data_IF_091298220864
#
_entry.id   IF_091298220864
#
_cell.length_a   1.000
_cell.length_b   1.000
_cell.length_c   1.000
_cell.angle_alpha   90.00
_cell.angle_beta   90.00
_cell.angle_gamma   90.00
#
_symmetry.space_group_name_H-M   'P 1'
#
loop_
_entity.id
_entity.type
_entity.pdbx_description
1 polymer ?
#
# COMPACT_ATOMS: atom_id res chain seq x y z
N UNK A 1 -20.56 -8.10 0.14
CA UNK A 1 -20.44 -6.35 0.76
C UNK A 1 -19.52 -5.80 -0.34
N UNK A 2 -19.85 -4.35 -0.90
CA UNK A 2 -18.75 -3.87 -1.30
C UNK A 2 -17.67 -3.62 -0.33
N UNK A 3 -16.24 -3.93 -0.78
CA UNK A 3 -14.99 -3.16 0.37
C UNK A 3 -14.78 -1.52 -0.01
N UNK A 4 -14.77 -1.48 1.10
CA UNK A 4 -14.73 0.03 0.67
C UNK A 4 -13.35 0.75 0.24
N UNK A 5 -13.57 1.74 -0.53
CA UNK A 5 -12.25 1.77 -1.30
C UNK A 5 -10.84 2.61 0.02
N UNK A 6 -10.10 2.54 -0.08
CA UNK A 6 -8.17 2.50 0.65
C UNK A 6 -8.67 4.12 0.96
N UNK A 7 -8.75 4.93 -0.04
CA UNK A 7 -8.96 6.34 -0.33
C UNK A 7 -10.17 6.94 1.10
N UNK A 8 -11.14 6.29 0.81
CA UNK A 8 -12.55 6.56 1.97
C UNK A 8 -11.65 6.42 3.39
N UNK A 9 -11.20 5.28 3.79
CA UNK A 9 -10.50 4.74 5.26
C UNK A 9 -9.67 5.91 5.20
N UNK A 10 -8.22 6.22 4.24
CA UNK A 10 -7.54 7.64 4.91
C UNK A 10 -8.22 8.96 5.05
N UNK A 11 -9.04 9.26 3.86
CA UNK A 11 -9.66 10.59 4.85
C UNK A 11 -10.52 10.16 6.22
N UNK A 12 -10.94 9.21 6.36
CA UNK A 12 -11.59 9.04 8.00
C UNK A 12 -10.80 9.60 8.62
N UNK A 13 -9.26 8.48 8.87
CA UNK A 13 -8.17 8.52 9.61
C UNK A 13 -7.73 9.91 9.51
N UNK A 14 -7.84 10.75 8.55
CA UNK A 14 -7.45 12.14 8.55
C UNK A 14 -8.57 12.92 9.20
N UNK A 15 -10.23 12.76 8.98
CA UNK A 15 -11.10 13.43 9.67
C UNK A 15 -11.07 13.13 11.31
N UNK A 16 -11.13 12.33 11.54
CA UNK A 16 -10.58 11.42 13.68
C UNK A 16 -9.74 12.43 13.60
N UNK A 17 -8.38 12.48 13.08
CA UNK A 17 -7.09 13.07 13.68
C UNK A 17 -7.07 14.18 13.52
N UNK A 18 -8.21 14.95 12.40
CA UNK A 18 -8.71 16.48 12.69
C UNK A 18 -9.10 17.05 13.87
N UNK A 19 -9.75 16.82 14.53
CA UNK A 19 -10.28 17.32 15.40
C UNK A 19 -9.25 17.73 17.05
N UNK A 20 -8.17 16.62 16.61
CA UNK A 20 -7.24 17.65 18.12
C UNK A 20 -6.25 18.03 16.91
N UNK A 21 -5.59 17.58 16.03
CA UNK A 21 -4.21 17.89 15.35
C UNK A 21 -4.49 18.87 14.14
N UNK A 22 -5.73 19.44 13.78
CA UNK A 22 -5.89 20.33 12.69
C UNK A 22 -6.24 21.55 13.34
N UNK A 23 -5.52 22.69 12.68
CA UNK A 23 -5.87 24.05 13.58
C UNK A 23 -6.51 25.22 12.19
N UNK A 24 -6.85 26.18 12.80
CA UNK A 24 -7.55 27.03 11.27
C UNK A 24 -6.15 27.94 11.53
N UNK A 25 -5.75 28.34 9.66
CA UNK A 25 -4.68 28.85 10.03
C UNK A 25 -3.56 28.40 9.61
N UNK A 26 -3.42 26.69 10.07
CA UNK A 26 -2.38 26.17 9.05
C UNK A 26 -2.51 25.39 8.15
N UNK A 27 -1.87 25.01 7.62
CA UNK A 27 -1.29 24.89 5.94
C UNK A 27 -0.85 23.36 6.51
N UNK A 28 -1.21 22.40 5.25
CA UNK A 28 -1.25 20.81 5.44
C UNK A 28 -0.77 20.40 3.60
N UNK A 29 -0.05 19.54 3.90
CA UNK A 29 0.60 19.26 2.18
C UNK A 29 0.62 17.82 2.80
N UNK A 30 0.28 16.83 1.60
CA UNK A 30 0.58 15.78 1.26
C UNK A 30 1.77 15.43 -0.07
N UNK A 31 2.50 14.93 -0.35
CA UNK A 31 3.32 14.71 -1.31
C UNK A 31 2.47 13.01 -1.75
N UNK A 32 2.53 12.73 -3.11
CA UNK A 32 2.56 11.72 -3.63
C UNK A 32 3.03 11.71 -5.06
N UNK A 33 4.07 10.47 -5.18
CA UNK A 33 4.92 10.79 -6.65
C UNK A 33 3.84 10.30 -7.53
N UNK A 34 2.66 9.55 -7.44
CA UNK A 34 1.31 9.08 -8.35
C UNK A 34 0.33 9.66 -8.01
N UNK A 35 0.27 10.40 -9.79
CA UNK A 35 -0.85 11.40 -10.20
C UNK A 35 -2.50 10.78 -9.75
N UNK A 36 -2.65 9.64 -10.43
CA UNK A 36 -3.41 9.25 -9.91
C UNK A 36 -4.18 8.61 -8.55
N UNK A 37 -3.17 8.09 -7.79
CA UNK A 37 -3.54 8.23 -6.41
C UNK A 37 -3.89 9.21 -5.84
N UNK A 38 -3.29 10.48 -5.82
CA UNK A 38 -3.64 11.76 -5.32
C UNK A 38 -5.09 12.23 -6.38
N UNK A 39 -5.39 11.76 -7.20
CA UNK A 39 -6.37 12.04 -7.54
C UNK A 39 -7.76 11.56 -6.55
N UNK A 40 -7.83 10.46 -6.55
CA UNK A 40 -8.77 8.94 -5.99
C UNK A 40 -8.25 9.82 -4.43
N UNK A 41 -7.42 10.03 -3.99
CA UNK A 41 -7.42 10.87 -2.43
C UNK A 41 -8.52 11.89 -2.66
N UNK A 42 -8.25 12.62 -3.21
CA UNK A 42 -8.61 14.14 -3.67
C UNK A 42 -10.63 13.97 -3.54
N UNK A 43 -10.33 12.80 -4.67
CA UNK A 43 -11.76 12.85 -4.88
C UNK A 43 -12.95 12.27 -3.82
N UNK A 44 -12.15 10.95 -3.14
CA UNK A 44 -12.64 10.68 -1.97
C UNK A 44 -12.89 11.97 -0.56
N UNK A 45 -11.94 12.61 -0.79
CA UNK A 45 -12.39 13.75 0.58
C UNK A 45 -13.41 14.53 -0.47
N UNK A 46 -13.37 14.85 -1.61
CA UNK A 46 -14.51 15.80 -1.97
C UNK A 46 -15.99 15.12 -1.64
N UNK A 47 -15.93 13.85 -1.53
CA UNK A 47 -17.32 13.00 -1.54
C UNK A 47 -17.56 12.85 0.20
N UNK A 48 -16.45 13.17 1.02
CA UNK A 48 -17.06 13.89 2.53
C UNK A 48 -17.28 15.43 2.57
N UNK A 49 -17.44 15.90 1.36
CA UNK A 49 -17.41 17.75 1.83
C UNK A 49 -19.18 17.62 2.35
N UNK A 50 -18.90 19.07 2.92
CA UNK A 50 -20.01 19.45 3.92
C UNK A 50 -20.93 20.66 3.14
N UNK A 51 -19.80 21.65 2.42
CA UNK A 51 -20.49 22.58 1.48
C UNK A 51 -19.28 23.08 0.83
N UNK A 52 -19.30 24.41 0.23
CA UNK A 52 -18.41 24.96 -0.37
C UNK A 52 -18.08 26.42 0.26
N UNK A 53 -17.15 27.12 0.01
CA UNK A 53 -16.55 28.81 0.36
C UNK A 53 -16.33 29.51 -1.21
N UNK A 54 -17.37 30.31 -1.57
CA UNK A 54 -17.25 31.22 -2.23
C UNK A 54 -16.02 32.09 -2.11
N UNK A 55 -14.81 31.73 -3.01
CA UNK A 55 -13.46 32.32 -2.93
C UNK A 55 -14.16 33.92 -3.89
N UNK A 56 -12.83 34.89 -3.38
CA UNK A 56 -13.45 36.26 -4.34
C UNK A 56 -13.22 36.49 -5.64
N UNK A 57 -12.96 35.57 -5.93
CA UNK A 57 -13.10 35.47 -7.64
C UNK A 57 -14.05 34.62 -8.28
N UNK A 58 -14.29 34.13 -7.64
CA UNK A 58 -16.11 33.33 -8.15
C UNK A 58 -15.97 31.74 -8.16
N UNK A 59 -14.59 31.45 -7.54
CA UNK A 59 -13.80 30.06 -7.55
C UNK A 59 -14.71 29.59 -6.08
N UNK A 60 -15.42 27.89 -6.51
CA UNK A 60 -16.34 27.32 -5.51
C UNK A 60 -15.10 26.80 -5.14
N UNK A 61 -14.66 26.71 -3.20
CA UNK A 61 -13.74 25.73 -2.90
C UNK A 61 -14.36 24.53 -2.08
N UNK A 62 -14.56 23.77 -2.25
CA UNK A 62 -15.39 22.53 -1.26
C UNK A 62 -14.72 22.63 0.28
N UNK A 63 -14.95 22.60 1.28
CA UNK A 63 -14.56 22.00 2.60
C UNK A 63 -15.41 20.92 3.01
N UNK A 64 -14.24 20.47 3.92
CA UNK A 64 -14.72 19.73 5.37
C UNK A 64 -14.93 20.21 6.40
N UNK A 65 -15.97 19.80 7.08
CA UNK A 65 -16.09 20.36 8.55
C UNK A 65 -15.68 19.48 9.28
N UNK A 66 -14.54 20.03 10.45
CA UNK A 66 -14.16 19.29 11.39
C UNK A 66 -14.52 19.85 12.97
N UNK A 67 -14.67 19.05 13.81
CA UNK A 67 -15.02 20.19 15.40
C UNK A 67 -14.38 21.03 15.38
N UNK A 68 -13.44 22.03 14.88
CA UNK A 68 -12.55 22.86 15.32
C UNK A 68 -12.47 24.03 14.24
N UNK A 69 -12.63 23.92 13.10
CA UNK A 69 -12.58 24.68 12.08
C UNK A 69 -12.98 23.96 10.71
N UNK A 70 -12.60 24.48 9.19
CA UNK A 70 -12.74 23.72 8.05
C UNK A 70 -11.65 23.39 7.48
N UNK A 71 -11.54 22.35 6.94
CA UNK A 71 -10.85 21.24 5.59
C UNK A 71 -11.07 21.95 4.79
N UNK A 72 -10.26 23.10 4.03
CA UNK A 72 -10.29 23.21 2.57
C UNK A 72 -9.17 22.08 1.89
N UNK A 73 -9.41 21.26 0.92
CA UNK A 73 -8.47 20.48 0.21
C UNK A 73 -8.51 20.63 -1.21
N UNK A 74 -7.08 20.85 -1.55
CA UNK A 74 -6.87 21.38 -3.04
C UNK A 74 -5.80 20.03 -3.53
N UNK A 75 -6.21 20.42 -5.08
CA UNK A 75 -4.97 19.43 -5.56
C UNK A 75 -4.22 20.32 -6.47
N UNK A 76 -2.77 20.01 -6.42
CA UNK A 76 -2.38 21.15 -7.85
C UNK A 76 -2.17 20.09 -9.00
N UNK A 77 -2.52 20.94 -9.99
CA UNK A 77 -2.37 21.06 -11.36
C UNK A 77 -1.17 21.39 -12.24
N UNK A 78 -0.71 21.23 -13.27
CA UNK A 78 -0.20 22.23 -13.82
C UNK A 78 -0.83 22.17 -15.26
N UNK A 79 -2.03 21.94 -15.71
CA UNK A 79 -2.95 22.14 -16.58
C UNK A 79 -4.16 22.00 -16.01
N UNK A 80 -4.72 22.86 -15.53
CA UNK A 80 -6.17 22.79 -14.83
C UNK A 80 -7.02 22.76 -15.83
N UNK A 81 -6.94 22.57 -17.02
CA UNK A 81 -7.82 22.63 -18.35
C UNK A 81 -8.03 21.24 -18.90
N UNK A 82 -7.01 20.44 -18.05
CA UNK A 82 -7.16 18.77 -18.49
C UNK A 82 -7.19 17.96 -17.38
N UNK A 83 -6.18 18.44 -16.11
CA UNK A 83 -6.25 17.76 -14.97
C UNK A 83 -7.09 18.51 -14.03
N UNK A 84 -8.07 18.17 -13.06
CA UNK A 84 -8.60 18.56 -11.98
C UNK A 84 -7.44 19.30 -11.04
N UNK A 85 -7.72 20.50 -10.61
CA UNK A 85 -6.80 21.07 -9.43
C UNK A 85 -6.40 22.22 -9.70
N UNK A 86 -5.25 23.18 -8.74
CA UNK A 86 -5.46 24.65 -9.29
C UNK A 86 -3.98 24.73 -9.65
N UNK A 87 -3.59 25.48 -9.77
CA UNK A 87 -2.24 25.91 -10.22
C UNK A 87 -1.52 26.41 -9.32
N UNK A 88 -0.47 26.30 -9.06
CA UNK A 88 1.18 26.62 -7.90
C UNK A 88 0.28 28.05 -7.47
N UNK A 89 0.50 28.93 -8.11
CA UNK A 89 0.00 30.21 -8.19
C UNK A 89 -1.13 30.53 -7.17
N UNK A 90 -2.01 29.87 -7.66
CA UNK A 90 -3.35 29.82 -6.67
C UNK A 90 -3.10 29.25 -5.36
N UNK A 91 -2.76 28.14 -5.70
CA UNK A 91 -2.53 27.46 -3.92
C UNK A 91 -1.82 28.38 -3.27
N UNK A 92 -0.42 28.80 -3.31
CA UNK A 92 0.39 30.12 -3.09
C UNK A 92 -0.64 31.26 -2.40
N UNK A 93 -1.71 31.74 -3.54
CA UNK A 93 -2.41 32.93 -2.89
C UNK A 93 -3.59 32.38 -1.70
N UNK A 94 -4.11 31.25 -1.94
CA UNK A 94 -4.58 30.47 -0.88
C UNK A 94 -4.35 30.23 0.20
N UNK A 95 -3.41 29.69 0.42
CA UNK A 95 -2.22 29.66 1.42
C UNK A 95 -2.39 30.95 2.03
N UNK A 96 -1.88 32.13 1.40
CA UNK A 96 -1.83 33.09 2.36
C UNK A 96 -2.47 33.62 2.79
N UNK A 97 -4.00 33.40 2.28
CA UNK A 97 -5.81 33.84 2.81
C UNK A 97 -5.50 32.93 3.66
N UNK A 98 -5.12 31.67 4.02
CA UNK A 98 -5.26 30.79 4.95
C UNK A 98 -4.70 31.27 6.74
N UNK A 99 -3.11 31.28 5.70
CA UNK A 99 -2.19 32.41 6.88
C UNK A 99 -3.08 33.69 8.00
N UNK A 100 -3.34 34.23 7.15
CA UNK A 100 -4.14 35.25 7.58
C UNK A 100 -5.24 35.70 8.64
N UNK A 101 -5.89 34.37 8.15
CA UNK A 101 -7.36 34.53 9.00
C UNK A 101 -8.53 35.61 8.76
N UNK A 102 -8.48 36.17 7.72
CA UNK A 102 -9.17 37.12 7.45
C UNK A 102 -9.96 36.70 6.20
N UNK A 103 -11.01 37.31 5.91
CA UNK A 103 -11.85 37.20 4.61
C UNK A 103 -12.49 35.94 4.67
N UNK A 104 -12.17 35.29 3.60
CA UNK A 104 -13.92 34.31 3.24
C UNK A 104 -13.22 32.79 3.59
N UNK A 105 -11.37 32.86 3.86
CA UNK A 105 -11.01 31.72 4.51
C UNK A 105 -10.86 31.51 5.93
N UNK A 106 -11.33 32.66 6.85
CA UNK A 106 -11.38 32.57 7.97
C UNK A 106 -11.79 31.48 8.50
N UNK A 107 -11.02 31.00 10.06
CA UNK A 107 -11.16 29.53 10.34
C UNK A 107 -11.35 28.51 9.33
N UNK A 108 -10.37 28.32 8.84
CA UNK A 108 -10.31 27.53 7.80
C UNK A 108 -8.60 26.93 8.18
N UNK A 109 -8.64 26.20 7.61
CA UNK A 109 -7.21 25.07 7.31
C UNK A 109 -6.81 24.58 6.05
N UNK A 110 -5.74 25.15 5.25
CA UNK A 110 -5.73 24.28 3.56
C UNK A 110 -5.18 22.90 3.94
N UNK A 111 -5.71 22.25 3.17
CA UNK A 111 -4.93 20.81 2.69
C UNK A 111 -4.48 20.55 1.16
N UNK A 112 -3.27 20.30 0.91
CA UNK A 112 -2.82 20.69 -0.65
C UNK A 112 -1.90 19.34 -0.86
N UNK A 113 -2.82 18.36 -1.47
CA UNK A 113 -1.92 17.30 -2.25
C UNK A 113 -1.66 17.46 -3.60
N UNK A 114 -0.12 17.05 -3.87
CA UNK A 114 0.77 17.22 -4.46
C UNK A 114 1.75 16.24 -5.36
N UNK A 115 2.01 16.69 -6.61
CA UNK A 115 3.66 15.76 -6.62
C UNK A 115 4.57 16.63 -7.10
N UNK A 116 4.45 17.93 -6.84
CA UNK A 116 5.55 18.86 -7.30
C UNK A 116 6.84 18.85 -6.25
N UNK A 117 8.38 19.56 -6.78
CA UNK A 117 9.34 19.19 -5.72
C UNK A 117 9.27 20.68 -5.29
N UNK A 118 7.99 21.81 -5.11
CA UNK A 118 8.25 23.16 -5.29
C UNK A 118 8.28 23.29 -3.36
N UNK A 119 9.59 23.86 -3.31
CA UNK A 119 9.92 24.54 -1.83
C UNK A 119 9.11 25.45 -1.40
N UNK A 120 7.99 26.32 -2.45
CA UNK A 120 7.25 27.08 -1.89
C UNK A 120 5.91 26.60 -1.49
N UNK A 121 5.72 25.64 -2.04
CA UNK A 121 4.54 24.88 -1.29
C UNK A 121 4.89 23.97 -0.25
N UNK A 122 6.29 23.06 -0.31
CA UNK A 122 6.66 22.28 1.08
C UNK A 122 6.95 23.01 2.55
N UNK A 123 7.75 23.92 2.31
CA UNK A 123 8.74 24.73 3.46
C UNK A 123 7.60 25.36 4.53
N UNK A 124 6.38 25.74 3.98
CA UNK A 124 5.48 26.27 4.96
C UNK A 124 4.50 25.49 5.43
N UNK A 125 4.04 24.30 4.81
CA UNK A 125 3.01 23.54 5.38
C UNK A 125 3.74 22.25 6.21
N UNK A 126 2.94 21.85 7.08
CA UNK A 126 2.87 20.64 7.71
C UNK A 126 3.09 19.19 6.87
N UNK A 127 3.84 18.07 6.62
CA UNK A 127 3.49 17.41 6.15
C UNK A 127 2.99 15.82 6.38
N UNK A 128 1.33 15.53 6.27
CA UNK A 128 0.72 14.80 6.48
C UNK A 128 1.22 13.35 6.72
N UNK A 129 2.47 13.07 5.49
CA UNK A 129 3.12 12.01 6.02
C UNK A 129 4.56 11.56 6.61
N UNK A 130 5.07 13.00 7.39
CA UNK A 130 5.97 12.53 8.09
C UNK A 130 5.44 11.57 9.67
N UNK A 131 6.13 11.39 9.92
CA UNK A 131 6.76 10.81 11.07
C UNK A 131 5.42 11.03 12.40
N UNK A 132 4.78 10.31 12.90
CA UNK A 132 3.77 10.87 13.94
C UNK A 132 2.21 11.69 13.54
N UNK A 133 2.20 12.33 11.96
CA UNK A 133 1.21 12.67 11.12
C UNK A 133 0.01 11.42 10.55
N UNK A 134 -0.83 11.81 10.30
CA UNK A 134 -2.19 11.02 10.34
C UNK A 134 -1.81 10.11 9.14
N UNK A 135 -1.07 10.51 8.18
CA UNK A 135 -0.84 9.36 6.92
C UNK A 135 0.45 9.07 7.04
N UNK A 136 1.33 9.00 7.88
CA UNK A 136 2.54 8.27 8.18
C UNK A 136 2.38 7.17 7.87
N UNK A 137 3.55 5.90 7.34
CA UNK A 137 3.26 4.54 7.52
C UNK A 137 2.98 3.91 8.43
N UNK A 138 3.19 4.55 10.07
CA UNK A 138 3.27 3.88 11.28
C UNK A 138 1.86 4.31 11.84
N UNK A 139 1.04 5.36 11.24
CA UNK A 139 -0.22 5.68 12.27
C UNK A 139 -1.39 5.06 10.96
N UNK A 140 -0.50 4.95 9.70
CA UNK A 140 -1.78 3.59 8.91
C UNK A 140 -1.55 2.52 9.36
N UNK A 141 -0.54 2.26 9.69
CA UNK A 141 -0.37 0.31 10.14
C UNK A 141 -1.13 0.38 11.39
N UNK A 142 -1.07 1.22 12.20
CA UNK A 142 -1.69 1.44 13.63
C UNK A 142 -3.33 1.23 13.64
N UNK A 143 -3.81 1.90 12.16
CA UNK A 143 -5.37 2.04 12.07
C UNK A 143 -5.78 0.45 11.80
N UNK A 144 -4.61 0.12 10.80
CA UNK A 144 -5.04 -1.56 9.76
C UNK A 144 -5.07 -2.47 10.89
N UNK A 145 -4.11 -2.32 11.83
CA UNK A 145 -4.11 -3.73 12.96
C UNK A 145 -5.38 -3.08 14.09
N UNK A 146 -5.87 -1.97 13.94
CA UNK A 146 -7.22 -1.95 14.52
C UNK A 146 -8.68 -2.52 14.25
N UNK A 147 -8.27 -2.71 12.73
CA UNK A 147 -9.21 -3.32 11.77
C UNK A 147 -9.14 -5.17 11.96
N UNK A 148 -8.24 -5.64 12.24
CA UNK A 148 -8.01 -6.86 12.44
C UNK A 148 -8.91 -7.80 13.29
N UNK A 149 -9.52 -8.36 13.40
CA UNK A 149 -10.23 -9.56 14.75
C UNK A 149 -9.71 -9.92 15.60
N UNK A 150 -9.68 -9.76 16.65
CA UNK A 150 -9.09 -10.53 17.49
C UNK A 150 -9.11 -11.77 17.64
N UNK A 151 -10.55 -12.25 17.42
CA UNK A 151 -11.52 -13.33 17.52
C UNK A 151 -10.87 -14.28 16.49
N UNK A 152 -10.08 -13.62 15.00
CA UNK A 152 -9.54 -14.52 14.18
C UNK A 152 -8.78 -15.61 14.48
N UNK A 153 -8.67 -16.59 13.93
CA UNK A 153 -7.36 -17.62 14.42
C UNK A 153 -6.46 -17.47 13.17
N UNK A 154 -6.29 -16.18 12.01
CA UNK A 154 -5.76 -15.65 11.02
C UNK A 154 -4.89 -14.58 11.76
N UNK A 155 -5.70 -14.08 12.73
CA UNK A 155 -4.86 -12.50 13.24
C UNK A 155 -2.96 -12.30 13.63
N UNK A 156 -2.68 -13.47 14.16
CA UNK A 156 -1.08 -13.46 13.92
C UNK A 156 -0.28 -13.33 12.43
N UNK A 157 -0.86 -13.93 11.52
CA UNK A 157 -0.49 -13.70 10.44
C UNK A 157 -1.04 -12.62 9.33
N UNK A 158 -2.24 -12.20 10.28
CA UNK A 158 -2.17 -10.94 9.44
C UNK A 158 -1.14 -9.76 10.12
N UNK A 159 -0.92 -9.85 11.62
CA UNK A 159 -0.21 -8.53 12.17
C UNK A 159 1.01 -9.17 11.33
N UNK A 160 1.61 -10.42 11.64
CA UNK A 160 2.89 -10.76 10.48
C UNK A 160 2.95 -9.77 9.08
N UNK A 161 2.38 -10.53 8.56
CA UNK A 161 1.87 -9.37 7.31
C UNK A 161 1.73 -8.28 6.91
N UNK A 162 1.03 -7.63 7.85
CA UNK A 162 1.12 -5.97 7.94
C UNK A 162 2.71 -5.63 8.32
N UNK A 163 3.08 -6.31 9.56
CA UNK A 163 4.82 -5.89 10.12
C UNK A 163 5.52 -6.04 8.65
N UNK A 164 5.56 -7.13 8.10
CA UNK A 164 6.08 -7.09 6.79
C UNK A 164 6.18 -6.18 5.72
N UNK A 165 4.83 -5.90 5.20
CA UNK A 165 4.10 -5.13 4.67
C UNK A 165 5.14 -3.45 4.63
N UNK A 166 4.76 -2.82 6.02
CA UNK A 166 5.14 -2.03 6.95
C UNK A 166 6.83 -1.60 6.45
N UNK A 167 7.76 -2.84 6.57
CA UNK A 167 9.15 -3.37 6.68
C UNK A 167 9.19 -2.69 4.81
N UNK A 168 9.03 -3.21 4.20
CA UNK A 168 9.34 -3.53 2.60
C UNK A 168 8.80 -1.65 2.59
N UNK A 169 7.57 -1.13 2.96
CA UNK A 169 7.17 0.18 2.44
C UNK A 169 8.24 1.40 2.93
N UNK A 170 8.79 1.18 3.98
CA UNK A 170 9.99 1.69 4.35
C UNK A 170 10.93 1.88 3.67
N UNK A 171 11.43 0.90 3.59
CA UNK A 171 12.83 0.51 2.69
C UNK A 171 12.75 0.90 1.62
N UNK A 172 11.22 0.98 0.69
CA UNK A 172 10.92 1.21 -0.67
C UNK A 172 11.10 2.79 -0.39
N UNK A 173 10.95 3.48 0.39
CA UNK A 173 10.47 4.97 0.67
C UNK A 173 8.98 5.74 0.06
N UNK A 174 8.09 3.93 0.02
CA UNK A 174 6.98 4.28 -0.83
C UNK A 174 5.60 5.14 0.25
N UNK A 175 5.11 5.72 -0.23
CA UNK A 175 3.69 6.31 0.37
C UNK A 175 2.60 5.44 1.20
N UNK A 176 1.72 6.07 1.69
CA UNK A 176 0.60 5.23 2.47
C UNK A 176 -0.45 4.14 1.45
N UNK A 177 -0.10 4.74 -0.05
CA UNK A 177 -0.85 3.47 -1.00
C UNK A 177 -0.44 2.52 -0.96
N UNK A 178 0.74 2.04 -0.50
CA UNK A 178 1.66 0.62 -0.40
C UNK A 178 0.91 -0.16 0.48
N UNK A 179 -0.22 0.64 1.72
CA UNK A 179 -0.77 -0.67 2.14
C UNK A 179 -2.50 -1.09 1.56
N UNK A 180 -2.50 -0.55 0.04
CA UNK A 180 -4.24 -0.35 -0.18
C UNK A 180 -4.40 -2.20 -0.44
N UNK A 181 -3.50 -2.96 -0.70
CA UNK A 181 -3.47 -4.03 -1.22
C UNK A 181 -3.86 -4.98 0.33
N UNK A 182 -3.03 -4.92 1.30
CA UNK A 182 -3.39 -5.11 2.42
C UNK A 182 -4.81 -4.71 2.98
N UNK A 183 -4.86 -3.30 3.50
CA UNK A 183 -6.34 -3.12 3.31
C UNK A 183 -7.03 -3.68 2.75
N UNK A 184 -7.35 -3.87 1.53
CA UNK A 184 -8.91 -4.85 0.92
C UNK A 184 -8.87 -6.27 1.49
N UNK A 185 -7.01 -7.07 1.94
CA UNK A 185 -7.29 -8.14 2.44
C UNK A 185 -7.68 -8.23 3.96
N UNK A 186 -7.50 -6.87 4.84
CA UNK A 186 -8.10 -7.04 6.06
C UNK A 186 -9.61 -6.72 5.89
N UNK A 187 -10.07 -5.66 5.13
CA UNK A 187 -11.57 -4.84 5.02
C UNK A 187 -12.05 -6.42 4.72
N UNK A 188 -11.65 -7.42 3.19
CA UNK A 188 -12.57 -8.51 2.85
C UNK A 188 -13.06 -9.52 4.16
N UNK A 189 -11.80 -9.70 5.02
CA UNK A 189 -11.90 -10.97 6.41
C UNK A 189 -11.41 -11.95 5.32
N UNK A 190 -10.88 -11.95 4.42
CA UNK A 190 -10.30 -12.86 3.43
C UNK A 190 -9.11 -12.49 3.24
N UNK A 191 -8.15 -12.92 3.79
CA UNK A 191 -6.94 -12.51 3.40
C UNK A 191 -6.35 -13.52 2.56
N UNK A 192 -6.26 -13.27 1.45
CA UNK A 192 -5.75 -14.10 0.54
C UNK A 192 -4.26 -13.55 0.03
N UNK A 193 -3.57 -14.28 -0.01
CA UNK A 193 -1.94 -14.30 0.08
C UNK A 193 -1.67 -14.11 -1.34
N UNK A 194 -2.08 -14.38 -2.56
CA UNK A 194 -2.12 -14.22 -4.14
C UNK A 194 -2.36 -12.47 -4.23
N UNK A 195 -2.69 -11.74 -4.00
CA UNK A 195 -2.86 -10.24 -3.80
C UNK A 195 -1.82 -9.55 -2.97
N UNK A 196 -1.09 -10.06 -2.61
CA UNK A 196 -0.02 -9.72 -1.71
C UNK A 196 1.29 -10.31 -2.43
N UNK A 197 1.01 -10.97 -3.40
CA UNK A 197 2.10 -11.21 -4.47
C UNK A 197 3.18 -12.75 -3.35
N UNK A 198 2.24 -13.24 -2.93
CA UNK A 198 2.46 -14.48 -2.25
C UNK A 198 1.77 -15.69 -2.72
N UNK A 199 2.25 -16.87 -2.29
CA UNK A 199 1.35 -18.41 -2.83
C UNK A 199 0.38 -18.45 -1.42
N UNK A 200 -0.90 -19.21 -1.82
CA UNK A 200 -1.75 -19.52 -0.60
C UNK A 200 -1.09 -20.40 0.09
N UNK A 201 -1.20 -20.14 1.46
CA UNK A 201 -0.43 -21.07 2.66
C UNK A 201 -1.20 -21.47 4.17
N UNK A 202 -2.45 -22.36 3.86
CA UNK A 202 -3.18 -22.59 4.42
C UNK A 202 -2.54 -23.22 5.71
N UNK A 203 -0.86 -24.01 6.13
CA UNK A 203 -0.59 -24.05 6.84
C UNK A 203 0.54 -23.34 7.85
N UNK A 204 0.56 -21.88 7.58
CA UNK A 204 0.50 -20.33 8.21
C UNK A 204 0.08 -19.71 9.50
N UNK A 205 -1.57 -20.84 9.40
CA UNK A 205 -2.35 -20.12 10.25
C UNK A 205 -2.42 -21.23 11.26
N UNK A 206 -1.76 -22.68 10.93
CA UNK A 206 -1.93 -23.45 12.05
C UNK A 206 -0.45 -23.19 12.59
N UNK A 207 0.87 -22.19 12.27
CA UNK A 207 1.53 -21.76 13.25
C UNK A 207 1.25 -20.66 14.01
N UNK A 208 0.10 -20.20 14.59
CA UNK A 208 -0.63 -19.46 15.29
C UNK A 208 0.29 -19.64 16.80
N UNK A 209 0.70 -18.52 17.13
CA UNK A 209 1.41 -18.32 18.70
C UNK A 209 2.81 -18.64 18.48
N UNK A 210 3.24 -18.23 17.03
CA UNK A 210 5.24 -18.56 17.03
C UNK A 210 5.16 -17.33 16.04
N UNK A 211 5.02 -16.18 16.08
CA UNK A 211 5.68 -14.72 15.20
C UNK A 211 6.56 -15.07 14.12
N UNK A 212 7.90 -15.98 14.63
CA UNK A 212 9.21 -16.08 14.70
C UNK A 212 9.27 -16.91 13.56
N UNK A 213 8.08 -18.18 13.40
CA UNK A 213 8.21 -19.33 12.48
C UNK A 213 7.19 -18.14 11.30
N UNK A 214 6.12 -17.58 11.67
CA UNK A 214 5.30 -17.20 10.56
C UNK A 214 6.06 -16.31 9.82
N UNK A 215 6.72 -14.90 10.49
CA UNK A 215 7.34 -14.34 9.74
C UNK A 215 8.37 -14.91 8.55
N UNK A 216 8.89 -16.21 9.26
CA UNK A 216 9.96 -17.07 8.40
C UNK A 216 9.43 -17.54 7.28
N UNK A 217 8.44 -18.33 7.48
CA UNK A 217 7.48 -18.90 6.60
C UNK A 217 7.39 -18.14 5.44
N UNK A 218 6.27 -16.76 5.80
CA UNK A 218 5.91 -15.62 4.62
C UNK A 218 7.27 -15.26 4.20
N UNK A 219 8.91 -14.77 4.60
CA UNK A 219 9.74 -14.94 4.46
C UNK A 219 10.02 -15.71 2.75
N UNK A 220 9.91 -16.76 3.13
CA UNK A 220 9.99 -17.72 2.26
C UNK A 220 9.28 -18.01 1.24
N UNK A 221 7.91 -17.37 1.53
CA UNK A 221 7.24 -17.45 0.57
C UNK A 221 7.35 -17.20 -0.52
N UNK A 222 7.19 -15.57 -0.06
CA UNK A 222 7.47 -13.97 -0.73
C UNK A 222 8.75 -14.27 -1.46
N UNK A 223 9.74 -14.27 -1.43
CA UNK A 223 10.89 -14.84 -2.08
C UNK A 223 10.53 -15.92 -2.93
N UNK A 224 10.01 -17.01 -2.80
CA UNK A 224 9.57 -17.98 -4.01
C UNK A 224 9.12 -17.23 -4.90
N UNK A 225 8.16 -16.75 -4.49
CA UNK A 225 7.15 -15.84 -5.63
C UNK A 225 7.77 -15.00 -6.38
N UNK A 226 8.58 -14.11 -6.09
CA UNK A 226 9.21 -13.05 -6.63
C UNK A 226 10.06 -13.68 -7.57
N UNK A 227 11.08 -14.90 -7.29
CA UNK A 227 11.55 -15.27 -8.19
C UNK A 227 11.30 -16.24 -8.85
N UNK A 228 9.90 -17.10 -8.97
CA UNK A 228 9.08 -17.27 -10.27
C UNK A 228 8.62 -16.48 -10.61
N UNK A 229 8.22 -15.14 -10.23
CA UNK A 229 7.23 -14.01 -10.89
C UNK A 229 8.79 -13.64 -12.00
N UNK A 230 9.70 -13.50 -11.68
CA UNK A 230 10.62 -13.19 -12.60
C UNK A 230 11.35 -13.60 -13.34
N UNK A 231 11.31 -15.14 -13.29
CA UNK A 231 11.93 -15.97 -14.21
C UNK A 231 10.81 -16.53 -15.50
N UNK A 232 9.29 -16.09 -15.16
CA UNK A 232 7.92 -16.26 -16.06
C UNK A 232 8.31 -15.20 -16.31
N UNK A 233 8.56 -13.87 -15.94
CA UNK A 233 8.20 -12.83 -17.03
C UNK A 233 9.52 -12.68 -17.93
N UNK A 234 10.45 -12.78 -17.48
CA UNK A 234 11.83 -12.65 -18.56
C UNK A 234 12.13 -13.85 -18.94
N UNK A 235 11.87 -14.88 -19.11
CA UNK A 235 12.60 -16.47 -19.25
C UNK A 235 11.31 -17.06 -19.24
N UNK A 236 10.05 -17.08 -19.86
CA UNK A 236 9.20 -17.90 -20.04
C UNK A 236 9.30 -19.04 -21.11
N UNK A 237 9.93 -18.61 -22.21
CA UNK A 237 10.05 -19.86 -23.25
C UNK A 237 11.96 -20.77 -22.90
N UNK A 238 12.50 -20.30 -21.74
CA UNK A 238 13.56 -21.05 -21.11
C UNK A 238 13.22 -21.56 -19.67
N UNK A 239 11.99 -21.75 -19.38
CA UNK A 239 11.59 -21.85 -17.63
C UNK A 239 12.06 -23.26 -17.45
N UNK A 240 11.98 -24.36 -18.65
CA UNK A 240 12.54 -25.64 -17.92
C UNK A 240 13.96 -25.52 -17.73
N UNK A 241 14.94 -24.70 -18.32
CA UNK A 241 16.27 -24.47 -18.16
C UNK A 241 16.41 -23.60 -17.12
N UNK A 242 15.78 -22.43 -16.70
CA UNK A 242 15.82 -21.75 -15.63
C UNK A 242 15.50 -22.13 -14.64
N UNK A 243 14.30 -22.88 -13.94
CA UNK A 243 13.67 -24.06 -12.65
C UNK A 243 13.98 -24.97 -12.51
N UNK A 244 15.47 -25.85 -13.07
CA UNK A 244 16.23 -26.53 -12.83
C UNK A 244 16.11 -27.02 -10.78
N UNK A 245 15.28 -26.08 -10.32
CA UNK A 245 14.80 -26.74 -8.98
C UNK A 245 13.69 -27.39 -8.77
N UNK A 246 12.74 -27.42 -10.03
CA UNK A 246 11.77 -28.04 -10.01
C UNK A 246 11.66 -29.13 -11.26
N UNK A 247 10.75 -29.85 -11.26
CA UNK A 247 10.89 -31.28 -11.88
C UNK A 247 10.04 -31.13 -12.89
N UNK A 248 10.14 -31.09 -14.59
CA UNK A 248 9.95 -30.97 -15.77
C UNK A 248 8.50 -30.97 -15.21
N UNK A 249 7.21 -32.45 -14.84
CA UNK A 249 6.60 -32.46 -15.00
C UNK A 249 5.80 -31.68 -14.12
N UNK A 250 6.38 -31.08 -13.29
CA UNK A 250 5.39 -30.20 -12.42
C UNK A 250 5.74 -28.54 -13.59
N UNK A 251 6.46 -28.20 -13.99
CA UNK A 251 6.50 -27.09 -14.89
C UNK A 251 5.38 -26.88 -16.18
N UNK A 252 5.77 -28.74 -16.74
CA UNK A 252 4.77 -28.84 -17.66
C UNK A 252 2.98 -28.91 -17.28
N UNK A 253 3.17 -28.82 -16.23
CA UNK A 253 1.41 -29.02 -15.54
C UNK A 253 0.96 -27.29 -15.21
N UNK A 254 1.79 -26.64 -14.75
CA UNK A 254 1.64 -24.87 -13.71
C UNK A 254 2.02 -24.41 -14.69
N UNK A 255 2.98 -24.38 -15.70
CA UNK A 255 3.15 -22.96 -16.55
C UNK A 255 3.58 -23.13 -17.64
N UNK A 256 2.37 -24.27 -18.27
CA UNK A 256 2.01 -24.44 -19.71
C UNK A 256 0.86 -23.08 -19.43
N UNK A 257 0.24 -22.63 -18.86
CA UNK A 257 -0.52 -20.85 -18.98
C UNK A 257 0.21 -20.01 -17.86
N UNK A 258 0.40 -18.74 -18.58
CA UNK A 258 0.82 -18.24 -18.16
C UNK A 258 1.04 -17.60 -16.35
N UNK A 259 0.19 -17.96 -16.23
CA UNK A 259 -0.36 -17.50 -14.94
C UNK A 259 -0.91 -18.82 -13.86
N UNK A 260 -0.93 -19.94 -14.74
CA UNK A 260 -1.67 -21.27 -13.70
C UNK A 260 -0.96 -21.47 -12.69
N UNK A 261 0.63 -21.10 -12.52
CA UNK A 261 1.79 -21.32 -11.18
C UNK A 261 0.96 -20.82 -10.34
N UNK A 262 0.65 -18.89 -10.29
CA UNK A 262 0.03 -18.34 -8.87
C UNK A 262 -1.26 -19.22 -8.38
N UNK A 263 -1.79 -19.87 -8.81
CA UNK A 263 -3.01 -20.57 -7.97
C UNK A 263 -2.43 -21.62 -7.56
N UNK A 264 -1.15 -22.02 -7.49
CA UNK A 264 -0.65 -23.44 -6.67
C UNK A 264 0.05 -22.85 -4.63
N UNK A 265 -0.34 -24.02 -4.15
CA UNK A 265 -0.40 -23.60 -2.72
C UNK A 265 1.21 -23.98 -2.38
N UNK A 266 1.56 -23.17 -1.74
CA UNK A 266 3.09 -22.33 -1.29
C UNK A 266 3.48 -24.46 -0.80
N UNK A 267 3.40 -25.16 -0.39
CA UNK A 267 3.83 -26.35 -0.06
C UNK A 267 4.06 -26.98 -1.04
N UNK A 268 3.16 -27.29 -2.06
CA UNK A 268 3.19 -27.65 -3.16
C UNK A 268 4.51 -27.70 -3.91
N UNK A 269 4.66 -25.67 -4.42
CA UNK A 269 5.49 -25.28 -4.61
C UNK A 269 7.27 -25.73 -4.09
N UNK A 270 6.80 -24.94 -2.39
CA UNK A 270 8.25 -25.39 -1.82
C UNK A 270 8.80 -26.59 -1.61
N UNK A 271 7.84 -27.74 -1.92
CA UNK A 271 7.74 -29.44 -2.01
C UNK A 271 9.24 -29.37 -3.08
N UNK A 272 8.06 -29.56 -4.48
CA UNK A 272 8.63 -29.11 -5.29
C UNK A 272 10.16 -28.89 -6.12
N UNK A 273 10.08 -27.97 -5.28
CA UNK A 273 11.64 -26.65 -5.37
C UNK A 273 12.70 -27.69 -4.43
N UNK A 274 12.34 -28.25 -3.00
CA UNK A 274 13.24 -29.35 -2.26
C UNK A 274 13.35 -30.48 -2.57
N UNK A 275 12.06 -31.26 -3.39
CA UNK A 275 12.53 -32.53 -3.63
C UNK A 275 13.71 -32.92 -5.02
N UNK A 276 13.97 -32.07 -5.97
CA UNK A 276 14.74 -32.03 -7.03
C UNK A 276 15.91 -31.81 -6.50
N UNK A 277 16.35 -30.93 -5.35
CA UNK A 277 17.65 -30.56 -4.72
C UNK A 277 18.17 -32.20 -3.98
N UNK A 278 17.38 -32.45 -3.30
CA UNK A 278 17.38 -33.35 -2.61
C UNK A 278 17.55 -35.35 -3.38
N UNK A 279 16.80 -34.97 -4.57
CA UNK A 279 17.15 -35.71 -5.58
C UNK A 279 18.21 -36.10 -6.44
N UNK A 280 18.77 -34.58 -6.93
CA UNK A 280 20.16 -34.06 -7.19
C UNK A 280 21.57 -34.85 -6.52
N UNK A 281 21.15 -34.45 -5.05
CA UNK A 281 21.77 -34.60 -4.02
C UNK A 281 22.02 -35.61 -3.94
N UNK A 282 20.99 -37.00 -4.12
CA UNK A 282 21.01 -38.76 -4.61
C UNK A 282 21.63 -39.37 -5.08
N UNK A 283 21.27 -38.70 -7.01
CA UNK A 283 21.72 -39.24 -8.01
C UNK A 283 23.19 -38.41 -7.86
N UNK A 284 23.53 -37.50 -7.67
CA UNK A 284 25.37 -37.38 -7.58
C UNK A 284 26.01 -37.81 -6.42
N UNK A 285 25.57 -38.71 -4.94
CA UNK A 285 25.71 -39.90 -4.55
C UNK A 285 25.93 -41.32 -5.23
N UNK A 286 24.60 -41.54 -5.58
CA UNK A 286 25.20 -42.51 -6.53
C UNK A 286 25.64 -42.73 -7.57
N UNK A 287 26.07 -41.52 -8.02
CA UNK A 287 27.32 -41.76 -9.37
C UNK A 287 28.67 -41.48 -9.19
N UNK A 288 28.90 -40.89 -7.68
CA UNK A 288 30.03 -41.45 -6.93
C UNK A 288 30.35 -42.78 -6.56
N UNK A 289 29.55 -43.80 -6.36
CA UNK A 289 29.65 -44.69 -5.67
C UNK A 289 29.44 -46.01 -7.31
N UNK A 290 29.28 -46.00 -8.29
CA UNK A 290 29.29 -46.64 -9.55
C UNK A 290 30.58 -46.26 -10.07
N UNK A 291 30.86 -45.17 -9.98
CA UNK A 291 32.42 -44.99 -10.06
C UNK A 291 33.83 -45.68 -9.51
N UNK A 292 33.42 -46.49 -7.91
CA UNK A 292 34.15 -46.99 -7.28
C UNK A 292 33.83 -48.13 -7.25
N UNK A 293 33.22 -48.94 -8.42
CA UNK A 293 33.51 -50.27 -8.60
C UNK A 293 33.61 -51.10 -9.56
#
# INVERSE_FOLDING_TARGET
MSVKPFETFLVEQFLADAETHIEAGFRYQFKSPDGDNSQRLYEAMLKHKQGEIDASNGVSLPFLQTGKCKVVPVIHSENPEKVEGFTENYISHLRDEVAGQSGYLKGCALVVIHNSLLDTLINSAEDLAQPGQVWSPTKIKDALNGLIDEQDNAKDVSQCLLDDQFDSILEDGATMFGFESLYKAVEDGDLRFNELGMFEDPLVVEMSGNPKQIKKRLEENRALYEELSFEVEHFNDQLQDRLKSFGEKFIDKHFDDSEGWKDVEFEATFKSASVTHSSNLHLSKKLRVMVCT
#
